data_IF_510650892893
#
_entry.id   IF_510650892893
#
_cell.length_a   1.000
_cell.length_b   1.000
_cell.length_c   1.000
_cell.angle_alpha   90.00
_cell.angle_beta   90.00
_cell.angle_gamma   90.00
#
_symmetry.space_group_name_H-M   'P 1'
#
loop_
_entity.id
_entity.type
_entity.pdbx_description
1 polymer ?
#
# COMPACT_ATOMS: atom_id res chain seq x y z
N UNK A 1 3.74 -4.27 -11.81
CA UNK A 1 3.61 -2.55 -12.38
C UNK A 1 1.45 -2.72 -12.07
N UNK A 2 1.07 -1.52 -11.42
CA UNK A 2 -0.12 -1.70 -10.84
C UNK A 2 -0.59 -0.42 -11.33
N UNK A 3 -2.10 0.06 -10.59
CA UNK A 3 -3.11 0.82 -11.37
C UNK A 3 -2.92 1.87 -9.71
N UNK A 4 -3.18 1.78 -8.42
CA UNK A 4 -2.94 2.21 -7.26
C UNK A 4 -4.80 1.93 -6.79
N UNK A 5 -5.06 1.24 -8.11
CA UNK A 5 -6.60 0.97 -7.38
C UNK A 5 -6.84 -0.73 -6.79
N UNK A 6 -7.42 -0.19 -5.59
CA UNK A 6 -7.52 -1.43 -4.56
C UNK A 6 -8.44 -2.45 -5.26
N UNK A 7 -8.25 -3.59 -5.27
CA UNK A 7 -9.23 -4.31 -6.08
C UNK A 7 -9.89 -5.39 -4.61
N UNK A 8 -9.54 -5.19 -3.62
CA UNK A 8 -9.71 -5.84 -2.56
C UNK A 8 -9.05 -5.36 -0.99
N UNK A 9 -9.71 -6.70 0.02
CA UNK A 9 -9.11 -5.95 1.42
C UNK A 9 -8.60 -7.44 1.19
N UNK A 10 -7.80 -8.29 1.98
CA UNK A 10 -7.21 -9.15 2.63
C UNK A 10 -7.51 -8.95 4.04
N UNK A 11 -6.94 -10.27 4.76
CA UNK A 11 -7.15 -10.20 6.43
C UNK A 11 -5.91 -11.14 6.37
N UNK A 12 -4.57 -10.84 7.08
CA UNK A 12 -3.57 -11.75 7.45
C UNK A 12 -3.94 -12.93 8.60
N UNK A 13 -3.75 -13.71 8.36
CA UNK A 13 -4.23 -14.66 8.86
C UNK A 13 -2.75 -15.53 9.67
N UNK A 14 -1.71 -15.20 9.03
CA UNK A 14 -0.54 -16.36 9.84
C UNK A 14 0.68 -14.84 9.88
N UNK A 15 1.65 -14.82 10.55
CA UNK A 15 3.16 -13.96 10.32
C UNK A 15 3.67 -14.80 11.22
N UNK A 16 4.96 -15.64 9.98
CA UNK A 16 6.01 -16.53 10.39
C UNK A 16 7.61 -15.27 10.59
N UNK A 17 7.71 -15.61 11.39
CA UNK A 17 9.45 -14.78 11.69
C UNK A 17 10.41 -15.90 10.89
N UNK A 18 11.51 -15.53 10.13
CA UNK A 18 12.74 -15.77 9.53
C UNK A 18 13.71 -15.01 9.54
N UNK A 19 14.82 -15.97 9.15
CA UNK A 19 15.96 -15.14 9.61
C UNK A 19 16.52 -14.36 8.54
N UNK A 20 16.03 -14.16 7.83
CA UNK A 20 16.09 -13.01 7.03
C UNK A 20 14.46 -12.21 5.89
N UNK A 21 13.55 -12.78 6.23
CA UNK A 21 12.78 -12.57 5.69
C UNK A 21 11.21 -12.60 7.12
N UNK A 22 9.89 -12.43 6.84
CA UNK A 22 8.95 -12.80 7.29
C UNK A 22 8.15 -12.77 6.17
N UNK A 23 7.51 -13.92 6.51
CA UNK A 23 5.96 -14.61 5.72
C UNK A 23 5.05 -14.26 6.02
N UNK A 24 4.08 -14.06 5.23
CA UNK A 24 2.74 -13.76 5.78
C UNK A 24 1.81 -14.59 4.48
N UNK A 25 0.39 -15.22 5.32
CA UNK A 25 -0.44 -15.92 5.08
C UNK A 25 -1.68 -14.91 5.12
N UNK A 26 -2.15 -14.42 3.73
CA UNK A 26 -3.68 -13.62 3.27
C UNK A 26 -4.55 -14.15 2.62
N UNK A 27 -5.32 -13.79 3.86
CA UNK A 27 -7.03 -14.99 3.35
C UNK A 27 -7.53 -13.35 2.51
N UNK A 28 -7.90 -14.18 1.00
CA UNK A 28 -8.91 -13.12 0.25
C UNK A 28 -9.06 -13.50 -1.07
N UNK A 29 -10.45 -13.73 -1.34
CA UNK A 29 -11.01 -14.22 -3.05
C UNK A 29 -10.27 -13.78 -4.15
N UNK A 30 -8.58 -13.71 -4.24
CA UNK A 30 -8.21 -13.30 -5.65
C UNK A 30 -8.52 -14.30 -6.58
N UNK A 31 -8.82 -13.88 -7.32
CA UNK A 31 -8.56 -14.69 -9.09
C UNK A 31 -7.62 -15.37 -8.59
N UNK A 32 -8.17 -17.02 -8.85
CA UNK A 32 -7.12 -17.94 -9.18
C UNK A 32 -5.51 -17.52 -10.10
N UNK A 33 -5.77 -16.60 -11.16
CA UNK A 33 -4.51 -16.20 -11.91
C UNK A 33 -3.83 -15.41 -11.21
N UNK A 34 -4.46 -14.39 -10.12
CA UNK A 34 -4.20 -13.66 -9.97
C UNK A 34 -3.29 -13.62 -8.51
N UNK A 35 -2.94 -15.20 -8.07
CA UNK A 35 -2.49 -15.36 -6.46
C UNK A 35 -2.30 -16.95 -6.98
N UNK A 36 -1.97 -17.27 -8.20
CA UNK A 36 -0.87 -18.08 -8.70
C UNK A 36 0.57 -18.12 -8.38
N UNK A 37 1.42 -19.13 -8.15
CA UNK A 37 2.82 -18.84 -7.61
C UNK A 37 3.28 -18.33 -8.33
N UNK A 38 4.04 -16.98 -8.41
CA UNK A 38 4.83 -16.76 -9.08
C UNK A 38 4.55 -14.90 -9.96
N UNK A 39 3.22 -14.89 -9.09
CA UNK A 39 2.53 -13.49 -9.13
C UNK A 39 2.65 -12.63 -8.57
N UNK A 40 2.69 -11.15 -8.75
CA UNK A 40 3.07 -10.05 -8.21
C UNK A 40 1.98 -9.61 -8.25
N UNK A 41 1.81 -9.38 -6.36
CA UNK A 41 0.26 -8.67 -5.92
C UNK A 41 0.98 -7.84 -4.87
N UNK A 42 0.40 -6.46 -4.78
CA UNK A 42 0.60 -5.07 -4.28
C UNK A 42 -0.20 -5.47 -2.70
N UNK A 43 0.46 -5.25 -2.16
CA UNK A 43 0.05 -5.82 -0.79
C UNK A 43 0.15 -4.26 0.46
N UNK A 44 -0.58 -3.49 0.20
CA UNK A 44 -0.98 -2.47 0.71
C UNK A 44 0.31 -1.31 0.20
N UNK A 45 0.37 -1.54 -1.10
CA UNK A 45 1.19 -0.40 -2.18
C UNK A 45 2.70 -1.53 -2.14
N UNK A 46 3.22 -2.79 -1.22
CA UNK A 46 4.43 -2.98 -1.76
C UNK A 46 3.88 -4.28 -2.44
N UNK A 47 5.28 -4.26 -4.09
CA UNK A 47 5.01 -5.39 -4.32
C UNK A 47 5.28 -6.63 -3.87
N UNK A 48 4.73 -7.92 -3.74
CA UNK A 48 5.43 -8.95 -3.19
C UNK A 48 4.99 -10.22 -3.99
N UNK A 49 5.66 -10.93 -4.16
CA UNK A 49 5.51 -12.19 -5.17
C UNK A 49 4.85 -13.45 -4.38
N UNK A 50 4.20 -13.94 -5.15
CA UNK A 50 3.53 -15.17 -4.25
C UNK A 50 4.20 -16.17 -4.16
N UNK A 51 4.22 -16.87 -3.09
CA UNK A 51 4.90 -18.20 -2.62
C UNK A 51 4.18 -19.58 -2.49
N UNK A 52 3.40 -19.48 -2.20
CA UNK A 52 2.37 -20.31 -1.83
C UNK A 52 1.14 -20.39 -1.98
N UNK A 53 -0.13 -20.94 -1.97
CA UNK A 53 -1.28 -20.50 -2.62
C UNK A 53 -2.37 -21.07 -2.55
N UNK A 54 -3.55 -21.34 -1.88
CA UNK A 54 -4.27 -22.45 -1.78
C UNK A 54 -5.70 -21.68 -2.11
N UNK A 55 -6.96 -21.97 -2.17
CA UNK A 55 -8.10 -21.80 -2.71
C UNK A 55 -8.50 -20.57 -1.81
N UNK A 56 -8.17 -20.83 -0.75
CA UNK A 56 -8.82 -19.38 0.44
C UNK A 56 -7.97 -18.49 0.64
N UNK A 57 -6.62 -18.71 0.65
CA UNK A 57 -5.41 -18.02 1.11
C UNK A 57 -4.38 -17.75 0.01
N UNK A 58 -3.14 -17.07 0.12
CA UNK A 58 -1.91 -17.19 -0.43
C UNK A 58 -0.83 -16.43 0.40
N UNK A 59 0.60 -16.69 -0.03
CA UNK A 59 1.88 -16.58 0.99
C UNK A 59 2.56 -15.74 0.13
N UNK A 60 2.89 -14.91 0.94
CA UNK A 60 4.20 -13.86 0.85
C UNK A 60 5.08 -13.63 1.40
N UNK A 61 6.72 -13.62 0.70
CA UNK A 61 7.60 -13.06 1.51
C UNK A 61 7.85 -11.78 1.63
N UNK A 62 8.36 -11.07 2.97
CA UNK A 62 9.30 -9.68 2.50
C UNK A 62 10.43 -9.62 3.63
N UNK A 63 11.48 -9.26 2.89
CA UNK A 63 12.92 -9.12 2.98
C UNK A 63 12.65 -7.93 4.16
N UNK A 64 13.43 -7.84 4.86
CA UNK A 64 13.97 -6.93 6.11
C UNK A 64 13.88 -5.49 6.18
N UNK A 65 15.01 -5.96 4.85
CA UNK A 65 14.96 -4.27 4.15
C UNK A 65 13.67 -3.30 3.88
N UNK A 66 12.61 -4.47 2.98
CA UNK A 66 11.34 -4.17 2.64
C UNK A 66 10.60 -4.10 4.24
N UNK A 67 10.54 -4.31 5.09
CA UNK A 67 9.97 -4.46 6.45
C UNK A 67 10.49 -3.07 6.85
N UNK A 68 12.11 -2.98 7.06
CA UNK A 68 11.76 -1.73 7.66
C UNK A 68 11.41 -0.26 7.09
N UNK A 69 11.08 -0.06 5.77
CA UNK A 69 10.88 0.83 4.86
C UNK A 69 9.16 0.91 4.92
N UNK A 70 8.47 0.11 4.96
CA UNK A 70 6.94 0.11 4.77
C UNK A 70 6.41 -0.35 6.40
N UNK A 71 5.07 -0.46 6.08
CA UNK A 71 4.16 -0.71 7.04
C UNK A 71 4.16 -2.47 7.12
N UNK A 72 4.12 -2.85 6.71
CA UNK A 72 4.24 -4.55 6.50
C UNK A 72 4.90 -4.95 8.05
N UNK A 73 6.17 -4.74 8.81
CA UNK A 73 6.46 -4.80 9.70
C UNK A 73 5.84 -4.79 10.83
N UNK A 74 4.62 -4.09 11.01
CA UNK A 74 3.68 -4.48 11.81
C UNK A 74 2.39 -4.91 11.74
N UNK A 75 2.42 -5.48 10.71
CA UNK A 75 1.28 -6.53 10.63
C UNK A 75 1.33 -7.97 11.33
N UNK A 76 0.03 -7.82 11.65
CA UNK A 76 -0.34 -9.23 12.98
C UNK A 76 -1.35 -9.53 12.48
N UNK A 77 -1.38 -11.07 13.25
CA UNK A 77 -2.83 -12.04 12.70
C UNK A 77 -4.23 -11.17 12.97
N UNK A 78 -5.27 -10.84 11.79
CA UNK A 78 -6.22 -10.29 12.04
C UNK A 78 -6.38 -8.53 11.23
N UNK A 79 -5.14 -8.56 10.50
CA UNK A 79 -5.10 -7.35 10.47
C UNK A 79 -5.18 -7.23 8.73
N UNK A 80 -5.68 -6.16 8.47
CA UNK A 80 -6.39 -6.09 7.08
C UNK A 80 -5.41 -5.17 5.79
N UNK A 81 -5.43 -5.61 4.86
CA UNK A 81 -4.77 -4.79 3.88
C UNK A 81 -4.95 -4.99 2.43
N UNK A 82 -4.94 -3.59 1.94
CA UNK A 82 -5.46 -3.50 0.71
C UNK A 82 -4.57 -4.68 -0.80
N UNK A 83 -4.97 -4.94 -1.64
CA UNK A 83 -4.51 -6.15 -2.05
C UNK A 83 -5.10 -5.48 -3.70
N UNK A 84 -4.08 -5.33 -4.75
CA UNK A 84 -4.28 -4.99 -5.93
C UNK A 84 -3.38 -6.24 -6.99
N UNK A 85 -3.88 -7.00 -7.74
CA UNK A 85 -2.99 -7.99 -8.81
C UNK A 85 -2.10 -6.95 -9.74
N UNK A 86 -0.87 -7.63 -9.85
CA UNK A 86 -0.07 -6.76 -11.62
C UNK A 86 -1.23 -6.98 -12.54
N UNK A 87 -0.86 -5.61 -13.09
CA UNK A 87 -1.33 -5.66 -14.50
C UNK A 87 -1.15 -6.47 -15.45
N UNK A 88 -2.36 -6.65 -16.08
CA UNK A 88 -1.94 -7.98 -17.01
C UNK A 88 -1.99 -7.06 -18.74
N UNK A 89 -1.08 -7.39 -20.03
CA UNK A 89 -1.18 -6.74 -20.70
C UNK A 89 -2.89 -6.55 -21.75
N UNK A 90 -3.62 -5.27 -21.96
CA UNK A 90 -4.88 -4.90 -22.20
C UNK A 90 -5.67 -5.06 -21.02
N UNK A 91 -4.88 -4.85 -19.35
CA UNK A 91 -5.88 -4.07 -18.80
C UNK A 91 -5.80 -2.91 -18.95
N UNK A 92 -7.03 -2.25 -18.41
CA UNK A 92 -7.26 -0.99 -18.01
C UNK A 92 -6.81 -0.36 -17.12
N UNK A 93 -5.89 0.88 -17.15
CA UNK A 93 -5.56 2.01 -16.86
C UNK A 93 -6.12 3.03 -16.53
N UNK A 94 -7.01 2.33 -15.03
CA UNK A 94 -8.13 3.69 -14.45
C UNK A 94 -7.62 4.75 -13.80
N UNK A 95 -6.02 4.35 -12.68
CA UNK A 95 -5.42 4.94 -12.08
C UNK A 95 -3.97 5.43 -12.44
N UNK A 96 -3.02 5.69 -12.05
CA UNK A 96 -1.57 5.91 -12.46
C UNK A 96 -0.54 4.62 -12.71
N UNK A 97 0.25 4.71 -13.24
CA UNK A 97 1.42 3.77 -13.49
C UNK A 97 2.23 3.69 -11.78
N UNK A 98 1.67 2.23 -11.09
CA UNK A 98 2.78 2.22 -9.48
C UNK A 98 3.41 1.22 -9.27
N UNK A 99 4.81 1.68 -9.50
CA UNK A 99 6.13 0.42 -9.49
C UNK A 99 5.91 -0.56 -7.98
N UNK A 100 5.06 -0.29 -7.07
CA UNK A 100 4.98 -0.92 -6.19
C UNK A 100 6.30 -0.96 -5.31
N UNK A 101 7.11 -0.33 -5.39
CA UNK A 101 8.29 0.72 -4.62
C UNK A 101 7.72 1.68 -3.50
N UNK A 102 7.86 1.43 -2.19
CA UNK A 102 7.70 2.17 -1.07
C UNK A 102 8.79 3.17 -1.36
N UNK A 103 8.51 4.51 -1.10
CA UNK A 103 9.84 5.83 -1.01
C UNK A 103 9.39 5.81 0.15
N UNK A 104 8.70 5.70 1.45
CA UNK A 104 8.85 5.71 2.63
C UNK A 104 7.13 5.92 3.27
N UNK A 105 7.26 6.59 4.31
CA UNK A 105 6.23 6.23 5.59
C UNK A 105 5.53 7.77 5.88
N UNK A 106 4.11 7.91 5.38
CA UNK A 106 3.49 8.96 6.00
C UNK A 106 2.37 8.43 7.13
N UNK A 107 2.57 9.24 7.87
CA UNK A 107 1.62 9.43 9.12
C UNK A 107 0.31 10.54 8.80
N UNK A 108 -0.98 10.13 8.89
CA UNK A 108 -2.27 10.51 9.20
C UNK A 108 -2.26 11.33 10.15
N UNK A 109 -2.33 12.69 9.76
CA UNK A 109 -2.74 13.46 11.39
C UNK A 109 -4.08 14.15 11.51
N UNK A 110 -4.63 14.41 10.37
CA UNK A 110 -6.13 14.64 10.09
C UNK A 110 -6.99 14.00 9.53
N UNK A 111 -8.44 13.44 9.99
CA UNK A 111 -9.50 12.82 8.80
C UNK A 111 -10.30 13.68 9.34
N UNK A 112 -11.30 14.67 8.11
CA UNK A 112 -12.07 15.41 8.12
C UNK A 112 -13.21 14.75 6.89
N UNK A 113 -14.32 14.37 7.81
CA UNK A 113 -15.68 13.99 6.61
C UNK A 113 -15.73 15.66 6.22
N UNK A 114 -16.17 15.42 4.85
CA UNK A 114 -16.33 16.23 3.78
C UNK A 114 -18.01 15.63 2.56
N UNK A 115 -18.75 16.08 3.61
CA UNK A 115 -19.98 14.74 2.90
C UNK A 115 -19.28 13.34 2.40
N UNK A 116 -20.06 13.28 1.34
CA UNK A 116 -19.04 11.81 1.00
C UNK A 116 -17.85 11.61 0.84
N UNK A 117 -17.12 12.33 0.80
CA UNK A 117 -15.62 12.35 1.00
C UNK A 117 -14.66 12.35 2.49
N UNK A 118 -13.55 11.93 2.29
CA UNK A 118 -12.78 11.75 3.47
C UNK A 118 -11.46 13.16 3.21
N UNK A 119 -11.46 14.13 3.61
CA UNK A 119 -9.80 14.73 3.55
C UNK A 119 -8.96 14.47 4.44
N UNK A 120 -7.70 13.72 4.29
CA UNK A 120 -6.96 13.36 4.98
C UNK A 120 -5.47 14.01 4.85
N UNK A 121 -5.08 14.47 6.14
CA UNK A 121 -4.11 15.57 6.45
C UNK A 121 -3.01 14.48 6.65
N UNK A 122 -1.89 14.49 6.26
CA UNK A 122 -0.59 14.02 6.41
C UNK A 122 0.32 14.65 6.22
N UNK A 123 1.59 13.59 6.71
CA UNK A 123 2.98 14.29 6.78
C UNK A 123 3.97 13.11 6.70
N UNK A 124 4.48 13.05 5.31
CA UNK A 124 6.16 12.02 4.73
C UNK A 124 6.52 12.67 5.52
N UNK A 125 7.90 11.78 5.88
CA UNK A 125 8.98 11.79 6.41
C UNK A 125 10.04 11.65 5.29
N UNK A 126 9.55 11.30 3.80
CA UNK A 126 10.71 11.79 2.74
C UNK A 126 10.31 13.32 2.53
N UNK A 127 11.80 13.53 1.86
CA UNK A 127 11.75 15.10 1.55
C UNK A 127 11.44 15.08 0.15
N UNK A 128 9.45 15.25 -0.05
CA UNK A 128 9.02 15.44 -1.55
C UNK A 128 9.55 17.11 -1.73
N UNK A 129 10.46 17.02 -3.23
CA UNK A 129 10.61 18.58 -3.31
C UNK A 129 9.41 19.62 -3.38
N UNK A 130 9.09 20.39 -2.96
CA UNK A 130 8.11 21.01 -3.25
C UNK A 130 7.17 21.52 -4.33
N UNK A 131 7.97 21.45 -5.16
CA UNK A 131 7.63 21.45 -6.52
C UNK A 131 6.34 20.44 -7.13
N UNK A 132 6.02 19.35 -6.04
CA UNK A 132 5.26 18.27 -6.63
C UNK A 132 4.00 18.19 -6.30
N UNK A 133 3.34 19.88 -6.36
CA UNK A 133 1.77 20.01 -5.59
C UNK A 133 0.68 20.17 -6.50
N UNK A 134 1.20 19.16 -7.41
CA UNK A 134 -0.20 17.94 -8.31
C UNK A 134 -0.16 16.84 -8.82
N UNK A 135 0.87 16.03 -7.84
CA UNK A 135 1.12 14.59 -8.62
C UNK A 135 0.64 14.01 -7.99
N UNK A 136 -0.52 13.10 -8.47
CA UNK A 136 -0.73 11.59 -7.64
C UNK A 136 0.07 11.69 -6.47
N UNK A 137 -0.62 10.42 -5.63
CA UNK A 137 0.03 9.65 -4.58
C UNK A 137 -0.54 9.02 -4.00
N UNK A 138 -0.41 7.33 -4.14
CA UNK A 138 -0.73 6.06 -4.15
C UNK A 138 -0.11 6.07 -2.23
N UNK A 139 -1.06 5.53 -1.67
CA UNK A 139 -1.18 6.12 -0.10
C UNK A 139 -1.58 4.30 0.17
N UNK A 140 -0.90 3.53 0.46
CA UNK A 140 -1.06 1.87 0.99
C UNK A 140 -2.33 1.30 -0.12
N UNK A 141 -1.59 1.65 -1.82
CA UNK A 141 -2.19 0.98 -2.69
C UNK A 141 -2.98 1.99 -3.16
N UNK A 142 -3.74 2.87 -2.40
CA UNK A 142 -4.91 3.64 -2.65
C UNK A 142 -4.32 4.99 -3.27
N UNK A 143 -4.56 5.29 -5.00
CA UNK A 143 -4.31 6.37 -5.55
C UNK A 143 -5.42 7.30 -4.90
N UNK A 144 -4.45 8.44 -4.45
CA UNK A 144 -5.69 9.89 -4.62
C UNK A 144 -4.86 11.23 -5.00
N UNK A 145 -6.11 12.10 -5.28
CA UNK A 145 -5.38 13.11 -5.84
C UNK A 145 -5.42 13.96 -4.53
N UNK A 146 -3.84 15.01 -4.80
CA UNK A 146 -3.70 15.83 -3.70
C UNK A 146 -4.53 17.00 -3.55
N UNK A 147 -4.63 17.22 -2.49
CA UNK A 147 -5.10 19.08 -2.13
C UNK A 147 -4.22 19.50 -1.40
N UNK A 148 -3.49 20.35 -1.76
CA UNK A 148 -2.29 21.01 -0.61
C UNK A 148 -3.68 22.04 -0.07
N UNK A 149 -3.17 22.15 1.27
CA UNK A 149 -3.66 23.07 2.47
C UNK A 149 -2.12 23.12 2.96
N UNK A 150 -1.48 24.46 2.94
CA UNK A 150 -0.48 24.72 3.62
C UNK A 150 -1.01 25.54 4.65
N UNK A 151 -1.03 24.76 6.02
CA UNK A 151 -1.59 25.73 7.35
C UNK A 151 0.08 26.56 7.67
N UNK A 152 -0.89 27.72 7.75
CA UNK A 152 0.71 28.25 7.69
C UNK A 152 1.70 27.94 8.89
N UNK A 153 2.98 27.71 8.82
CA UNK A 153 3.54 27.50 10.46
C UNK A 153 3.56 28.70 11.11
N UNK A 154 2.46 27.96 12.31
CA UNK A 154 2.20 29.20 13.30
C UNK A 154 3.20 29.76 13.53
N UNK A 155 3.09 31.31 13.55
CA UNK A 155 3.81 32.47 13.83
C UNK A 155 4.32 32.36 14.99
N UNK A 156 5.61 32.25 15.73
CA UNK A 156 5.92 32.34 17.23
C UNK A 156 5.94 33.56 17.24
N UNK A 157 4.86 34.17 18.25
CA UNK A 157 4.68 35.31 18.64
C UNK A 157 5.62 35.37 19.77
N UNK A 158 6.54 36.54 19.56
CA UNK A 158 7.30 36.97 20.81
C UNK A 158 8.73 36.33 21.73
#
# INVERSE_FOLDING_TARGET
MFTGLVRGVGTVERVIPGAQRRTFVIAYALSEGDRSLGASVAISGVCLTVVASTARDFTVEAAFETLAVTTLGDLRPGSRVHLEPALRLGDALGGHLVAGHVDGLARVRSRVARGDALECGSTCRASWPATSRSRAACVSTASASPSTRSTPAGSRSA
#
